data_IF_684143879616
#
_entry.id   IF_684143879616
#
_cell.length_a   1.000
_cell.length_b   1.000
_cell.length_c   1.000
_cell.angle_alpha   90.00
_cell.angle_beta   90.00
_cell.angle_gamma   90.00
#
_symmetry.space_group_name_H-M   'P 1'
#
loop_
_entity.id
_entity.type
_entity.pdbx_description
1 polymer ?
#
# COMPACT_ATOMS: atom_id res chain seq x y z
N UNK A 1 9.89 2.83 20.93
CA UNK A 1 9.65 3.04 19.48
C UNK A 1 8.97 3.09 18.59
N UNK A 2 8.05 4.45 18.11
CA UNK A 2 6.96 4.30 17.39
C UNK A 2 7.09 3.32 16.18
N UNK A 3 6.31 3.00 15.50
CA UNK A 3 6.45 2.48 14.51
C UNK A 3 5.00 2.75 13.48
N UNK A 4 5.53 3.60 12.52
CA UNK A 4 4.09 4.24 11.66
C UNK A 4 3.72 3.13 11.10
N UNK A 5 1.93 3.05 10.97
CA UNK A 5 1.67 2.10 10.43
C UNK A 5 0.94 2.86 9.00
N UNK A 6 1.26 2.65 8.18
CA UNK A 6 0.07 3.81 6.58
C UNK A 6 -0.56 2.80 6.38
N UNK A 7 -1.55 3.33 5.98
CA UNK A 7 -2.43 3.01 5.41
C UNK A 7 -3.03 1.31 5.35
N UNK A 8 -3.89 0.69 6.49
CA UNK A 8 -4.05 -0.13 7.29
C UNK A 8 -5.49 -0.70 6.28
N UNK A 9 -5.58 -1.92 5.49
CA UNK A 9 -6.66 -2.66 4.84
C UNK A 9 -7.22 -3.90 5.30
N UNK A 10 -8.34 -4.71 6.08
CA UNK A 10 -8.63 -5.54 6.55
C UNK A 10 -9.27 -6.37 5.29
N UNK A 11 -8.34 -7.59 5.02
CA UNK A 11 -8.77 -8.45 4.04
C UNK A 11 -8.91 -9.65 4.27
N UNK A 12 -10.54 -9.84 5.06
CA UNK A 12 -10.62 -11.38 5.98
C UNK A 12 -9.85 -11.14 7.62
N UNK A 13 -9.30 -12.32 7.92
CA UNK A 13 -8.67 -12.51 9.33
C UNK A 13 -7.61 -11.32 9.01
N UNK A 14 -6.77 -11.09 8.68
CA UNK A 14 -6.11 -10.11 7.75
C UNK A 14 -6.11 -8.73 8.20
N UNK A 15 -5.10 -7.69 8.72
CA UNK A 15 -4.79 -6.46 8.57
C UNK A 15 -3.47 -6.45 7.53
N UNK A 16 -3.38 -5.47 6.33
CA UNK A 16 -2.59 -5.18 5.60
C UNK A 16 -2.24 -3.57 5.46
N UNK A 17 -0.46 -3.72 5.89
CA UNK A 17 -0.22 -2.07 5.58
C UNK A 17 1.18 -2.02 5.28
N UNK A 18 1.08 -0.79 5.05
CA UNK A 18 3.07 -0.30 5.12
C UNK A 18 3.68 0.10 6.38
N UNK A 19 4.49 -1.08 6.92
CA UNK A 19 5.18 -0.99 7.77
C UNK A 19 6.38 -0.39 7.50
N UNK A 20 7.03 0.04 6.75
CA UNK A 20 7.84 1.35 6.19
C UNK A 20 7.32 1.61 4.76
N UNK A 21 7.97 2.44 4.62
CA UNK A 21 7.41 2.72 2.61
C UNK A 21 8.10 1.45 1.91
N UNK A 22 8.97 0.87 2.80
CA UNK A 22 10.09 0.02 1.65
C UNK A 22 9.28 -1.39 1.35
N UNK A 23 8.07 -1.94 2.48
CA UNK A 23 7.84 -3.10 2.57
C UNK A 23 5.99 -3.01 3.09
N UNK A 24 5.10 -4.20 2.84
CA UNK A 24 4.09 -4.47 3.13
C UNK A 24 3.62 -5.65 3.83
N UNK A 25 3.56 -5.40 5.26
CA UNK A 25 3.37 -6.51 6.45
C UNK A 25 1.88 -6.87 6.53
N UNK A 26 1.46 -7.90 7.06
CA UNK A 26 0.01 -8.60 7.20
C UNK A 26 0.21 -8.90 9.09
N UNK A 27 -0.85 -8.31 9.55
CA UNK A 27 -0.71 -9.36 11.03
C UNK A 27 -2.28 -9.71 11.43
N UNK A 28 -2.83 -10.60 11.89
CA UNK A 28 -4.08 -10.78 12.00
C UNK A 28 -4.69 -9.75 13.03
N UNK A 29 -6.05 -10.01 13.02
CA UNK A 29 -7.34 -9.09 13.68
C UNK A 29 -7.23 -9.08 15.47
N UNK A 30 -6.23 -10.33 15.57
CA UNK A 30 -5.54 -10.61 16.76
C UNK A 30 -4.91 -9.90 17.86
N UNK A 31 -3.31 -9.08 16.53
CA UNK A 31 -2.42 -8.91 16.48
C UNK A 31 -1.68 -10.14 16.89
N UNK A 32 -1.43 -10.91 16.39
CA UNK A 32 -0.77 -12.28 16.22
C UNK A 32 0.03 -12.11 14.82
N UNK A 33 0.67 -13.16 14.69
CA UNK A 33 0.89 -14.05 13.30
C UNK A 33 1.72 -12.74 12.19
N UNK A 34 2.06 -11.65 12.92
CA UNK A 34 2.97 -10.59 11.97
C UNK A 34 3.34 -11.64 11.23
N UNK A 35 3.64 -11.41 9.75
CA UNK A 35 4.90 -11.78 8.80
C UNK A 35 4.75 -10.44 7.38
N UNK A 36 5.87 -10.42 6.71
CA UNK A 36 6.38 -9.63 5.79
C UNK A 36 5.56 -10.35 4.36
N UNK A 37 4.62 -9.56 3.71
CA UNK A 37 4.11 -10.00 2.27
C UNK A 37 5.27 -9.75 1.40
N UNK A 38 5.63 -8.82 0.95
CA UNK A 38 6.38 -8.02 0.30
C UNK A 38 7.23 -6.71 0.16
N UNK A 39 8.03 -6.27 -0.98
CA UNK A 39 8.39 -5.32 -0.91
C UNK A 39 7.60 -4.16 -1.57
N UNK A 40 7.98 -2.65 -1.87
CA UNK A 40 7.28 -2.36 -2.25
C UNK A 40 7.95 -1.34 -3.92
N UNK A 41 9.06 -2.31 -3.95
CA UNK A 41 9.72 -1.85 -5.79
C UNK A 41 8.46 -1.70 -6.88
N UNK A 42 7.39 -2.30 -6.55
CA UNK A 42 6.34 -2.22 -7.74
C UNK A 42 5.69 -1.08 -7.67
N UNK A 43 5.63 -0.03 -6.67
CA UNK A 43 4.99 1.40 -6.05
C UNK A 43 5.89 2.28 -7.16
N UNK A 44 6.90 2.33 -7.03
CA UNK A 44 8.06 3.33 -7.68
C UNK A 44 8.53 4.16 -6.01
N UNK A 45 8.92 5.48 -7.02
CA UNK A 45 9.57 6.26 -5.60
C UNK A 45 8.29 6.96 -4.55
N UNK A 46 8.24 5.57 -3.69
CA UNK A 46 6.77 6.10 -2.90
C UNK A 46 8.04 7.03 -1.79
N UNK A 47 7.34 8.03 -1.14
CA UNK A 47 8.02 9.22 -0.57
C UNK A 47 6.79 9.73 0.53
N UNK A 48 7.47 10.38 1.76
CA UNK A 48 6.38 11.53 2.60
C UNK A 48 5.31 12.71 1.75
N UNK A 49 5.31 12.28 0.59
CA UNK A 49 4.87 13.65 -0.09
C UNK A 49 3.65 12.35 -0.83
N UNK A 50 3.35 11.17 -1.18
CA UNK A 50 2.76 10.20 -1.91
C UNK A 50 1.47 9.99 -0.53
N UNK A 51 0.20 10.40 -1.48
CA UNK A 51 -0.92 9.93 -0.87
C UNK A 51 -1.06 8.39 -1.32
N UNK A 52 -1.28 7.45 -0.32
CA UNK A 52 -1.66 6.29 -0.48
C UNK A 52 -3.13 5.90 -0.23
N UNK A 53 -4.11 5.50 -0.58
CA UNK A 53 -5.32 4.38 -0.33
C UNK A 53 -5.08 2.88 -0.69
N UNK A 54 -6.20 2.23 0.36
CA UNK A 54 -5.90 1.11 -0.18
C UNK A 54 -7.45 0.70 0.10
N UNK A 55 -8.40 -0.59 -0.56
CA UNK A 55 -9.42 -1.21 -0.18
C UNK A 55 -9.51 -2.11 -0.83
N UNK A 56 -10.34 -3.09 -0.18
CA UNK A 56 -10.30 -4.41 -0.55
C UNK A 56 -11.15 -4.86 -1.15
N UNK A 57 -11.15 -6.05 -2.48
CA UNK A 57 -12.00 -6.32 -3.17
C UNK A 57 -11.49 -7.85 -4.05
N UNK A 58 -12.59 -8.54 -3.65
CA UNK A 58 -12.24 -9.92 -4.98
C UNK A 58 -11.02 -10.88 -4.66
N UNK A 59 -10.36 -10.80 -3.34
CA UNK A 59 -9.73 -11.49 -3.23
C UNK A 59 -7.65 -10.76 -3.25
N UNK A 60 -8.27 -9.10 -3.70
CA UNK A 60 -6.57 -8.32 -3.71
C UNK A 60 -6.85 -7.28 -3.10
N UNK A 61 -5.81 -6.51 -2.54
CA UNK A 61 -6.29 -5.40 -2.03
C UNK A 61 -5.61 -3.60 -2.89
N UNK A 62 -6.79 -3.15 -3.45
CA UNK A 62 -6.39 -1.86 -4.75
C UNK A 62 -5.63 -0.74 -3.59
N UNK A 63 -5.08 -0.83 -4.12
CA UNK A 63 -3.98 0.63 -3.99
C UNK A 63 -4.02 1.89 -5.01
N UNK A 64 -4.63 2.74 -4.68
CA UNK A 64 -3.89 3.66 -5.55
C UNK A 64 -2.94 5.04 -4.73
N UNK A 65 -1.91 5.22 -5.53
CA UNK A 65 -1.04 6.11 -5.57
C UNK A 65 -0.92 7.50 -5.86
N UNK A 66 -0.59 8.66 -5.35
CA UNK A 66 -0.47 9.91 -5.66
C UNK A 66 0.10 10.66 -5.36
N UNK A 67 1.36 11.17 -5.82
CA UNK A 67 1.99 12.70 -5.38
C UNK A 67 1.65 14.02 -4.93
N UNK A 68 1.89 14.29 -4.39
CA UNK A 68 0.97 15.71 -3.69
C UNK A 68 1.82 16.77 -4.39
N UNK A 69 1.19 17.81 -5.06
CA UNK A 69 2.00 18.65 -5.83
C UNK A 69 2.60 19.97 -4.45
N UNK A 70 3.72 20.38 -4.75
CA UNK A 70 4.18 21.23 -3.45
C UNK A 70 3.63 22.50 -3.84
N UNK A 71 3.61 23.81 -2.95
CA UNK A 71 3.46 24.82 -3.43
C UNK A 71 3.99 25.57 -4.56
N UNK A 72 3.16 26.35 -5.61
CA UNK A 72 4.11 26.43 -6.58
C UNK A 72 4.33 25.98 -7.52
N UNK A 73 4.34 24.31 -7.98
CA UNK A 73 4.14 23.53 -8.95
C UNK A 73 3.14 23.38 -9.77
N UNK A 74 3.85 23.52 -10.97
CA UNK A 74 2.72 23.19 -12.01
C UNK A 74 2.74 22.34 -12.94
N UNK A 75 3.53 20.99 -12.13
CA UNK A 75 3.39 19.66 -12.82
C UNK A 75 2.40 18.83 -12.61
N UNK A 76 2.33 17.50 -13.34
CA UNK A 76 1.99 16.81 -13.80
C UNK A 76 2.10 15.47 -12.78
N UNK A 77 0.94 15.45 -12.17
CA UNK A 77 1.27 13.84 -10.76
C UNK A 77 -0.25 12.90 -11.28
N UNK A 78 -0.11 11.98 -11.95
CA UNK A 78 -1.28 11.08 -12.23
C UNK A 78 -1.04 10.16 -10.87
N UNK A 79 -2.33 9.78 -10.77
CA UNK A 79 -2.72 8.52 -10.02
C UNK A 79 -2.07 7.17 -10.81
N UNK A 80 -1.64 6.60 -9.91
CA UNK A 80 -1.19 5.31 -10.76
C UNK A 80 -2.14 3.91 -9.48
N UNK A 81 -2.26 2.72 -9.95
CA UNK A 81 -3.02 2.25 -9.20
C UNK A 81 -2.50 0.83 -9.24
N UNK A 82 -2.84 -0.09 -8.13
CA UNK A 82 -1.83 -1.56 -8.09
C UNK A 82 -3.19 -2.54 -7.36
N UNK A 83 -2.97 -3.45 -7.76
CA UNK A 83 -3.44 -4.96 -7.15
C UNK A 83 -2.62 -6.05 -6.42
N UNK A 84 -2.16 -6.03 -4.85
CA UNK A 84 -1.99 -6.85 -4.23
C UNK A 84 -3.25 -8.11 -3.93
N UNK A 85 -2.35 -8.95 -4.87
CA UNK A 85 -2.72 -10.80 -4.58
C UNK A 85 -2.88 -10.95 -3.12
N UNK A 86 -3.74 -11.07 -2.60
CA UNK A 86 -3.57 -11.64 -1.07
C UNK A 86 -3.42 -13.15 -0.81
N UNK A 87 -3.09 -13.80 -1.54
CA UNK A 87 -2.73 -15.39 -1.57
C UNK A 87 -0.91 -15.49 -1.95
N UNK A 88 -0.86 -14.84 -2.61
CA UNK A 88 0.74 -15.06 -3.67
C UNK A 88 1.44 -13.54 -2.76
N UNK A 89 0.69 -12.61 -2.64
CA UNK A 89 1.72 -11.39 -1.82
C UNK A 89 2.52 -10.61 -3.59
N UNK A 90 2.01 -10.85 -4.74
CA UNK A 90 2.38 -10.07 -5.67
C UNK A 90 1.43 -8.98 -6.12
N UNK A 91 2.17 -7.31 -6.29
CA UNK A 91 1.93 -6.74 -6.89
C UNK A 91 2.04 -6.96 -7.97
N UNK A 92 1.11 -5.58 -8.87
CA UNK A 92 0.26 -5.31 -9.78
C UNK A 92 -0.09 -4.56 -10.48
N UNK A 93 0.80 -3.62 -11.35
CA UNK A 93 0.28 -2.29 -12.07
C UNK A 93 -0.85 -2.89 -12.83
N UNK A 94 -2.20 -1.96 -12.47
CA UNK A 94 -3.14 -2.34 -13.09
C UNK A 94 -4.03 -1.00 -14.13
N UNK A 95 -4.06 -0.85 -15.00
CA UNK A 95 -4.42 0.51 -15.87
C UNK A 95 -5.61 0.67 -15.06
N UNK A 96 -6.17 1.65 -14.95
CA UNK A 96 -7.77 2.60 -14.82
C UNK A 96 -7.80 2.36 -16.41
#
# INVERSE_FOLDING_TARGET
>A
MIRLVLCPCIAGSWVYYFNTLDEIDKIRLDGTGKTKVCGTESFGDLCGGTEITASYKDGAILYRTQQMRCVGDTGSYPAYYFSLDTETGTVTEVKN
#
